data_IF_816839250178
#
_entry.id   IF_816839250178
#
_cell.length_a   1.000
_cell.length_b   1.000
_cell.length_c   1.000
_cell.angle_alpha   90.00
_cell.angle_beta   90.00
_cell.angle_gamma   90.00
#
_symmetry.space_group_name_H-M   'P 1'
#
loop_
_entity.id
_entity.type
_entity.pdbx_description
1 polymer ?
#
# COMPACT_ATOMS: atom_id res chain seq x y z
N UNK A 1 -7.17 -23.81 1.77
CA UNK A 1 -8.57 -23.53 1.42
C UNK A 1 -7.70 -23.26 -0.69
N UNK A 2 -8.21 -23.69 -1.73
CA UNK A 2 -8.04 -23.57 -3.22
C UNK A 2 -8.00 -22.07 -3.20
N UNK A 3 -7.39 -21.53 -4.25
CA UNK A 3 -7.42 -20.31 -4.68
C UNK A 3 -8.75 -20.50 -5.87
N UNK A 4 -8.62 -19.16 -6.18
CA UNK A 4 -10.21 -18.79 -7.17
C UNK A 4 -9.31 -17.81 -8.29
N UNK A 5 -9.65 -18.60 -9.78
CA UNK A 5 -9.54 -17.59 -11.04
C UNK A 5 -10.74 -17.17 -11.26
N UNK A 6 -10.96 -15.87 -11.08
CA UNK A 6 -11.73 -14.84 -11.68
C UNK A 6 -11.12 -14.08 -13.16
N UNK A 7 -12.34 -13.76 -14.04
CA UNK A 7 -12.32 -13.44 -15.01
C UNK A 7 -12.97 -12.40 -15.27
N UNK A 8 -12.69 -11.15 -15.51
CA UNK A 8 -13.52 -9.77 -15.59
C UNK A 8 -14.07 -9.72 -17.33
N UNK A 9 -15.37 -8.75 -17.32
CA UNK A 9 -16.02 -8.28 -18.94
C UNK A 9 -15.18 -8.04 -19.89
N UNK A 10 -13.31 -7.67 -18.88
CA UNK A 10 -12.98 -7.24 -20.10
C UNK A 10 -11.74 -8.36 -20.27
N UNK A 11 -11.49 -9.31 -19.63
CA UNK A 11 -10.52 -10.64 -19.89
C UNK A 11 -9.29 -10.24 -18.75
N UNK A 12 -9.73 -9.35 -17.77
CA UNK A 12 -8.21 -9.35 -16.80
C UNK A 12 -8.60 -10.90 -15.96
N UNK A 13 -7.55 -11.20 -15.45
CA UNK A 13 -7.50 -12.68 -14.90
C UNK A 13 -6.98 -12.55 -13.59
N UNK A 14 -7.56 -12.23 -12.16
CA UNK A 14 -7.27 -12.57 -11.24
C UNK A 14 -7.27 -13.52 -10.46
N UNK A 15 -6.05 -14.21 -10.07
CA UNK A 15 -6.25 -15.59 -9.26
C UNK A 15 -5.29 -14.65 -7.85
N UNK A 16 -6.46 -15.56 -6.81
CA UNK A 16 -6.29 -15.30 -5.43
C UNK A 16 -7.11 -16.29 -4.91
N UNK A 17 -6.51 -16.37 -2.91
CA UNK A 17 -6.88 -16.65 -2.28
C UNK A 17 -7.69 -15.84 -1.47
N UNK A 18 -7.34 -14.34 -1.76
CA UNK A 18 -8.16 -13.18 -0.91
C UNK A 18 -9.40 -12.87 -0.37
N UNK A 19 -10.36 -13.54 0.55
CA UNK A 19 -11.59 -13.55 0.59
C UNK A 19 -12.25 -12.06 0.23
N UNK A 20 -11.83 -10.64 0.77
CA UNK A 20 -12.24 -9.27 0.18
C UNK A 20 -11.89 -9.56 -1.12
N UNK A 21 -10.50 -9.47 -1.97
CA UNK A 21 -10.34 -9.62 -3.10
C UNK A 21 -11.38 -10.55 -3.98
N UNK A 22 -11.82 -11.45 -3.97
CA UNK A 22 -12.85 -12.51 -4.46
C UNK A 22 -14.18 -11.70 -4.56
N UNK A 23 -14.54 -10.93 -2.93
CA UNK A 23 -15.99 -10.69 -3.36
C UNK A 23 -16.24 -9.22 -4.21
N UNK A 24 -15.08 -8.55 -3.64
CA UNK A 24 -14.68 -7.35 -4.71
C UNK A 24 -14.88 -7.66 -6.55
N UNK A 25 -14.69 -8.41 -6.81
CA UNK A 25 -14.44 -8.80 -8.09
C UNK A 25 -15.18 -9.48 -8.39
N UNK A 26 -16.60 -10.24 -7.94
CA UNK A 26 -17.56 -11.27 -8.48
C UNK A 26 -18.55 -9.78 -8.38
N UNK A 27 -19.15 -10.06 -9.73
CA UNK A 27 -20.51 -9.26 -10.22
C UNK A 27 -21.72 -9.55 -9.41
N UNK A 28 -21.71 -9.09 -7.89
CA UNK A 28 -22.95 -9.59 -7.17
C UNK A 28 -24.18 -8.92 -7.29
N UNK A 29 -25.12 -9.48 -7.55
CA UNK A 29 -26.70 -8.96 -8.00
C UNK A 29 -27.41 -8.63 -6.66
N UNK A 30 -27.63 -9.43 -5.89
CA UNK A 30 -28.49 -9.76 -4.76
C UNK A 30 -28.13 -8.57 -3.81
N UNK A 31 -28.70 -7.43 -3.04
CA UNK A 31 -28.50 -6.62 -1.96
C UNK A 31 -27.61 -7.44 -0.70
N UNK A 32 -28.56 -8.39 -0.48
CA UNK A 32 -27.95 -8.77 0.80
C UNK A 32 -26.00 -9.51 1.16
N UNK A 33 -26.21 -9.78 -0.79
CA UNK A 33 -25.10 -10.41 -0.93
C UNK A 33 -23.60 -9.04 -1.21
N UNK A 34 -24.41 -7.75 -1.22
CA UNK A 34 -23.46 -6.79 -1.50
C UNK A 34 -22.93 -6.29 0.24
N UNK A 35 -23.95 -6.35 1.14
CA UNK A 35 -23.43 -6.38 2.38
C UNK A 35 -22.68 -7.61 2.88
N UNK A 36 -22.41 -8.72 2.68
CA UNK A 36 -21.95 -9.59 2.89
C UNK A 36 -19.94 -8.66 2.62
N UNK A 37 -20.10 -8.28 1.20
CA UNK A 37 -18.96 -7.78 0.40
C UNK A 37 -18.58 -6.44 1.78
N UNK A 38 -19.09 -6.07 2.01
CA UNK A 38 -18.55 -5.24 2.70
C UNK A 38 -18.33 -5.11 4.19
N UNK A 39 -19.11 -6.06 4.87
CA UNK A 39 -18.07 -7.01 5.79
C UNK A 39 -16.52 -7.17 5.74
N UNK A 40 -16.38 -8.03 4.66
CA UNK A 40 -15.17 -8.59 3.87
C UNK A 40 -14.15 -7.65 4.01
N UNK A 41 -14.68 -6.46 3.56
CA UNK A 41 -13.94 -4.96 3.00
C UNK A 41 -13.42 -4.16 4.27
N UNK A 42 -14.54 -4.32 5.39
CA UNK A 42 -14.33 -3.58 6.85
C UNK A 42 -13.44 -4.27 7.52
N UNK A 43 -13.63 -6.26 7.24
CA UNK A 43 -12.20 -7.04 8.06
C UNK A 43 -11.07 -6.47 7.61
N UNK A 44 -10.92 -6.29 6.18
CA UNK A 44 -9.41 -6.46 5.41
C UNK A 44 -8.91 -5.10 5.79
N UNK A 45 -10.11 -3.93 5.89
CA UNK A 45 -9.18 -2.47 6.53
C UNK A 45 -8.58 -2.57 7.53
N UNK A 46 -9.62 -2.91 8.98
CA UNK A 46 -9.38 -3.13 10.30
C UNK A 46 -8.03 -4.16 10.73
N UNK A 47 -8.14 -5.12 9.80
CA UNK A 47 -7.25 -6.18 10.97
C UNK A 47 -6.07 -6.83 9.33
N UNK A 48 -6.62 -6.59 8.30
CA UNK A 48 -5.82 -6.95 6.84
C UNK A 48 -5.93 -8.88 7.00
N UNK A 49 -6.32 -9.49 8.12
CA UNK A 49 -6.81 -10.98 7.82
C UNK A 49 -8.18 -11.38 8.53
N UNK A 50 -8.67 -12.86 8.16
CA UNK A 50 -9.94 -13.24 8.56
C UNK A 50 -10.93 -13.18 7.66
N UNK A 51 -10.87 -12.40 6.50
CA UNK A 51 -12.08 -11.90 5.28
C UNK A 51 -13.10 -12.67 4.96
N UNK A 52 -12.33 -13.94 4.76
CA UNK A 52 -13.26 -15.30 4.58
C UNK A 52 -14.23 -15.75 6.46
N UNK A 53 -13.23 -15.88 6.80
CA UNK A 53 -13.78 -16.09 8.19
C UNK A 53 -14.85 -15.23 8.74
N UNK A 54 -14.81 -13.74 8.72
CA UNK A 54 -15.97 -12.89 8.78
C UNK A 54 -17.07 -13.08 8.18
N UNK A 55 -17.08 -13.21 6.47
CA UNK A 55 -18.57 -13.45 5.97
C UNK A 55 -18.95 -15.03 6.34
N UNK A 56 -18.46 -16.46 6.28
CA UNK A 56 -18.69 -17.49 6.90
C UNK A 56 -19.17 -17.79 7.71
N UNK A 57 -18.72 -16.74 9.27
CA UNK A 57 -19.51 -16.85 10.08
C UNK A 57 -20.54 -15.66 10.39
N UNK A 58 -21.15 -14.51 9.57
CA UNK A 58 -22.09 -13.65 9.59
C UNK A 58 -22.98 -14.28 8.76
N UNK A 59 -22.34 -15.77 7.43
CA UNK A 59 -23.69 -16.44 6.96
C UNK A 59 -24.45 -17.13 7.92
N UNK A 60 -23.47 -18.37 8.99
CA UNK A 60 -23.84 -18.87 9.88
C UNK A 60 -24.53 -18.40 10.92
N UNK A 61 -24.37 -17.11 11.19
CA UNK A 61 -25.41 -16.13 12.54
C UNK A 61 -26.42 -15.97 11.97
N UNK A 62 -26.65 -15.86 10.19
CA UNK A 62 -27.53 -15.75 9.54
C UNK A 62 -28.96 -17.15 9.83
N UNK A 63 -28.00 -18.08 9.28
CA UNK A 63 -28.89 -19.58 9.04
C UNK A 63 -29.17 -20.07 10.59
N UNK A 64 -28.47 -19.44 11.82
CA UNK A 64 -28.71 -20.03 12.83
C UNK A 64 -29.97 -18.92 13.04
N UNK A 65 -30.60 -17.20 13.00
CA UNK A 65 -31.06 -16.92 13.57
C UNK A 65 -32.27 -17.43 12.30
N UNK A 66 -32.34 -17.74 11.36
CA UNK A 66 -33.53 -18.18 10.58
C UNK A 66 -33.94 -19.56 11.08
N UNK A 67 -33.46 -20.36 11.79
CA UNK A 67 -34.34 -21.32 12.97
C UNK A 67 -34.55 -20.95 13.71
N UNK A 68 -34.69 -19.80 14.56
CA UNK A 68 -35.20 -19.26 15.61
C UNK A 68 -36.06 -18.21 14.91
N UNK A 69 -36.22 -17.76 13.92
CA UNK A 69 -37.31 -16.92 12.89
C UNK A 69 -39.04 -17.92 12.82
N UNK A 70 -38.01 -19.37 11.90
CA UNK A 70 -39.19 -20.46 12.11
C UNK A 70 -39.93 -21.19 13.35
N UNK A 71 -39.22 -20.62 14.55
CA UNK A 71 -40.34 -21.18 15.71
C UNK A 71 -40.71 -19.77 16.37
N UNK A 72 -41.30 -18.90 15.30
CA UNK A 72 -41.44 -17.41 15.88
C UNK A 72 -40.88 -16.50 16.79
N UNK A 73 -39.96 -16.91 16.92
CA UNK A 73 -39.41 -16.13 18.11
C UNK A 73 -39.23 -14.27 17.22
N UNK A 74 -39.67 -13.25 17.78
CA UNK A 74 -39.30 -11.70 17.48
C UNK A 74 -37.92 -11.78 17.21
N UNK A 75 -37.58 -11.13 15.69
CA UNK A 75 -36.17 -10.53 15.11
C UNK A 75 -35.56 -10.01 16.48
N UNK A 76 -36.33 -8.46 16.56
CA UNK A 76 -35.46 -7.57 17.90
C UNK A 76 -34.69 -8.56 19.25
N UNK A 77 -35.68 -9.74 19.44
CA UNK A 77 -35.12 -10.59 20.35
C UNK A 77 -34.01 -11.30 19.88
N UNK A 78 -33.72 -11.70 19.50
CA UNK A 78 -32.37 -12.36 17.85
C UNK A 78 -31.75 -11.43 18.37
N UNK A 79 -31.54 -10.06 18.18
CA UNK A 79 -30.48 -9.21 17.92
C UNK A 79 -29.96 -8.58 18.92
N UNK A 80 -31.04 -8.55 20.08
CA UNK A 80 -30.72 -8.30 21.40
C UNK A 80 -29.84 -9.51 22.05
N UNK A 81 -29.89 -10.75 21.79
CA UNK A 81 -29.35 -11.85 21.84
C UNK A 81 -28.02 -11.64 21.37
N UNK A 82 -27.93 -11.53 20.27
CA UNK A 82 -26.68 -11.58 19.30
C UNK A 82 -25.93 -10.49 19.96
N UNK A 83 -26.05 -9.60 20.38
CA UNK A 83 -25.45 -8.52 20.79
C UNK A 83 -24.90 -8.58 22.49
N UNK A 84 -25.32 -9.08 23.11
CA UNK A 84 -25.17 -10.16 24.17
C UNK A 84 -24.22 -10.59 24.30
N UNK A 85 -23.75 -11.84 22.89
CA UNK A 85 -22.98 -12.64 22.70
C UNK A 85 -21.95 -12.38 22.24
N UNK A 86 -22.53 -11.41 21.78
CA UNK A 86 -21.04 -10.42 21.13
C UNK A 86 -20.38 -9.85 22.43
N UNK A 87 -20.43 -8.83 23.80
CA UNK A 87 -20.19 -8.59 24.71
C UNK A 87 -19.52 -9.57 25.15
N UNK A 88 -19.60 -10.79 25.19
CA UNK A 88 -19.59 -12.14 26.27
C UNK A 88 -18.46 -12.34 25.73
N UNK A 89 -18.54 -12.79 24.44
CA UNK A 89 -17.38 -13.03 23.34
C UNK A 89 -16.25 -12.33 23.34
N UNK A 90 -16.36 -10.98 23.53
CA UNK A 90 -14.96 -10.06 23.35
C UNK A 90 -14.66 -9.99 24.28
N UNK A 91 -15.38 -10.26 26.11
CA UNK A 91 -15.02 -10.26 27.10
C UNK A 91 -13.96 -11.76 27.00
N UNK A 92 -14.63 -12.64 26.68
CA UNK A 92 -13.94 -13.86 27.13
C UNK A 92 -12.04 -13.83 26.22
N UNK A 93 -12.41 -13.08 24.92
CA UNK A 93 -11.59 -13.30 24.05
C UNK A 93 -10.48 -12.18 24.66
N UNK A 94 -10.83 -11.36 25.52
CA UNK A 94 -9.84 -11.30 26.14
C UNK A 94 -9.09 -11.57 27.44
N UNK A 95 -9.72 -12.37 28.22
CA UNK A 95 -9.29 -13.29 29.28
C UNK A 95 -8.25 -13.79 28.71
N UNK A 96 -8.70 -15.13 27.22
CA UNK A 96 -7.67 -15.78 26.92
C UNK A 96 -6.70 -15.02 25.89
N UNK A 97 -6.61 -13.91 25.44
CA UNK A 97 -5.55 -13.35 24.92
C UNK A 97 -4.25 -13.51 25.82
N UNK A 98 -3.02 -13.73 25.11
CA UNK A 98 -1.69 -13.92 25.84
C UNK A 98 -1.04 -12.98 24.78
N UNK A 99 -0.64 -11.81 26.17
CA UNK A 99 0.25 -10.37 26.04
C UNK A 99 1.67 -10.77 25.08
N UNK A 100 1.66 -10.37 24.37
CA UNK A 100 3.21 -10.75 23.15
C UNK A 100 3.81 -9.47 23.23
N UNK A 101 5.53 -9.88 23.46
CA UNK A 101 6.34 -8.58 23.81
C UNK A 101 6.70 -8.33 22.06
N UNK A 102 6.51 -7.41 21.50
CA UNK A 102 6.79 -6.56 20.30
C UNK A 102 8.46 -6.41 19.46
N UNK A 103 8.95 -6.66 20.79
CA UNK A 103 10.66 -6.93 20.49
C UNK A 103 10.52 -8.13 20.34
N UNK A 104 10.22 -9.53 20.49
CA UNK A 104 10.20 -11.31 20.17
C UNK A 104 9.76 -10.74 18.80
N UNK A 105 11.34 -10.62 17.74
CA UNK A 105 10.88 -11.14 16.26
C UNK A 105 10.46 -12.63 16.12
N UNK A 106 11.03 -13.55 16.92
CA UNK A 106 10.10 -15.00 16.66
C UNK A 106 8.93 -15.27 16.35
N UNK A 107 7.94 -14.47 17.15
CA UNK A 107 6.87 -14.31 18.01
C UNK A 107 6.40 -13.69 16.67
N UNK A 108 6.72 -12.54 16.34
CA UNK A 108 6.47 -11.70 14.82
C UNK A 108 6.26 -12.85 13.67
N UNK A 109 7.72 -13.60 13.54
CA UNK A 109 7.24 -13.86 12.60
C UNK A 109 6.74 -15.03 12.44
N UNK A 110 6.08 -16.08 13.38
CA UNK A 110 5.15 -16.84 13.75
C UNK A 110 3.86 -16.58 13.20
N UNK A 111 3.60 -15.08 13.48
CA UNK A 111 2.25 -14.49 12.71
C UNK A 111 2.16 -14.37 11.12
N UNK A 112 3.58 -13.96 10.89
CA UNK A 112 3.59 -13.56 9.67
C UNK A 112 3.79 -14.99 8.95
N UNK A 113 3.98 -16.17 9.21
CA UNK A 113 4.00 -17.22 8.74
C UNK A 113 2.64 -18.10 8.52
N UNK A 114 1.92 -17.81 9.55
CA UNK A 114 0.86 -18.14 9.74
C UNK A 114 -0.41 -17.37 8.88
N UNK A 115 -0.46 -16.27 8.84
CA UNK A 115 -1.11 -15.32 7.75
C UNK A 115 -0.65 -15.93 6.49
N UNK A 116 0.61 -16.19 5.97
CA UNK A 116 1.15 -16.63 4.86
C UNK A 116 0.77 -17.44 4.30
N UNK A 117 0.52 -18.70 5.30
CA UNK A 117 0.30 -20.03 5.17
C UNK A 117 -1.09 -20.37 3.70
N UNK A 118 -1.97 -19.92 4.26
CA UNK A 118 -2.90 -19.92 2.98
C UNK A 118 -3.03 -19.43 1.44
N UNK A 119 -1.89 -18.80 1.37
CA UNK A 119 -1.92 -17.94 0.01
C UNK A 119 -0.86 -18.97 -1.13
N UNK A 120 -0.71 -18.67 -1.91
CA UNK A 120 0.09 -19.33 -3.16
C UNK A 120 1.76 -18.68 -2.99
N UNK A 121 1.79 -18.01 -1.98
CA UNK A 121 3.53 -18.07 -1.91
C UNK A 121 4.25 -18.77 -0.62
N UNK A 122 3.14 -20.11 -0.65
CA UNK A 122 3.65 -20.67 0.11
C UNK A 122 5.08 -21.94 -0.08
N UNK A 123 5.52 -21.77 -0.90
CA UNK A 123 7.33 -22.11 -1.20
C UNK A 123 8.06 -21.38 -0.73
N UNK A 124 8.01 -20.15 -0.58
CA UNK A 124 8.72 -18.36 0.08
C UNK A 124 8.06 -18.17 1.09
N UNK A 125 7.10 -18.56 2.19
CA UNK A 125 6.57 -18.30 3.36
C UNK A 125 7.44 -17.87 4.03
N UNK A 126 8.52 -18.30 4.59
CA UNK A 126 9.24 -18.31 5.27
C UNK A 126 10.31 -16.96 5.31
N UNK A 127 10.90 -16.88 4.10
CA UNK A 127 11.51 -15.72 3.35
C UNK A 127 10.75 -14.28 3.58
N UNK A 128 9.28 -14.39 3.02
CA UNK A 128 8.62 -13.36 3.14
C UNK A 128 8.00 -12.98 4.28
N UNK A 129 7.85 -14.09 5.16
CA UNK A 129 7.65 -13.54 6.70
C UNK A 129 8.71 -12.88 7.13
N UNK A 130 10.04 -13.30 6.94
CA UNK A 130 11.12 -12.72 7.53
C UNK A 130 11.21 -11.11 7.03
N UNK A 131 11.04 -10.88 6.09
CA UNK A 131 11.20 -9.44 4.71
C UNK A 131 10.20 -9.09 5.50
N UNK A 132 8.95 -8.99 5.40
CA UNK A 132 7.59 -8.60 6.16
C UNK A 132 8.33 -7.82 7.54
N UNK A 133 8.12 -8.95 8.40
CA UNK A 133 8.66 -8.29 10.40
C UNK A 133 9.75 -7.52 9.62
N UNK A 134 10.66 -7.39 9.07
CA UNK A 134 11.64 -6.49 9.18
C UNK A 134 11.39 -5.30 8.53
N UNK A 135 10.87 -5.11 7.95
CA UNK A 135 10.19 -3.91 6.84
C UNK A 135 9.51 -3.26 7.51
N UNK A 136 7.98 -4.07 8.64
CA UNK A 136 7.28 -3.36 9.75
C UNK A 136 7.80 -2.75 11.04
N UNK A 137 8.91 -3.51 11.33
CA UNK A 137 10.28 -3.18 12.49
C UNK A 137 10.88 -2.00 12.12
N UNK A 138 11.11 -1.63 10.79
CA UNK A 138 11.65 -0.43 10.30
C UNK A 138 11.27 0.94 10.67
N UNK A 139 10.02 0.95 10.25
CA UNK A 139 8.91 2.06 10.19
C UNK A 139 8.02 2.29 11.35
N UNK A 140 8.21 1.13 12.05
CA UNK A 140 7.45 1.11 13.45
C UNK A 140 8.21 1.83 14.31
N UNK A 141 7.10 2.94 14.76
CA UNK A 141 7.73 4.19 15.85
C UNK A 141 6.92 4.07 16.99
N UNK A 142 7.81 4.31 17.81
CA UNK A 142 7.12 4.80 19.58
C UNK A 142 6.85 6.02 19.47
N UNK A 143 5.62 6.41 19.89
CA UNK A 143 5.00 7.82 20.21
C UNK A 143 4.01 7.51 21.67
N UNK A 144 4.77 7.96 22.65
CA UNK A 144 4.28 7.86 23.97
C UNK A 144 4.24 6.29 24.49
N UNK A 145 5.03 5.32 24.23
CA UNK A 145 4.79 4.10 24.64
C UNK A 145 3.69 3.22 23.85
N UNK A 146 2.98 4.02 23.25
CA UNK A 146 2.45 3.20 21.51
C UNK A 146 3.21 3.06 20.43
N UNK A 147 2.83 1.74 19.92
CA UNK A 147 3.59 1.68 18.54
C UNK A 147 2.75 2.10 17.43
N UNK A 148 2.92 2.72 16.86
CA UNK A 148 2.44 3.73 15.34
C UNK A 148 2.91 3.07 14.09
N UNK A 149 2.61 2.44 13.01
CA UNK A 149 2.86 1.95 12.08
C UNK A 149 1.90 2.47 10.94
N UNK A 150 2.97 3.28 10.20
CA UNK A 150 2.09 3.36 8.73
C UNK A 150 2.70 2.82 7.65
N UNK A 151 1.60 2.40 7.28
CA UNK A 151 1.96 1.19 6.18
C UNK A 151 2.12 1.63 4.86
N UNK A 152 2.00 3.02 4.35
CA UNK A 152 2.24 3.71 3.70
C UNK A 152 3.79 3.94 3.37
N UNK A 153 4.92 4.34 3.88
CA UNK A 153 6.06 3.89 4.29
C UNK A 153 6.45 2.38 3.84
N UNK A 154 6.03 1.35 3.52
CA UNK A 154 6.23 0.04 3.31
C UNK A 154 6.11 0.22 2.39
N UNK A 155 6.82 0.66 1.38
CA UNK A 155 6.95 0.25 -0.32
C UNK A 155 6.77 -1.26 -0.89
N UNK A 156 6.03 -1.37 -2.01
CA UNK A 156 5.89 -2.49 -2.59
C UNK A 156 5.78 -2.71 -3.80
N UNK A 157 7.31 -2.49 -5.00
CA UNK A 157 6.92 -2.57 -5.61
C UNK A 157 7.59 -4.33 -6.56
N UNK A 158 6.91 -4.17 -7.91
CA UNK A 158 6.89 -5.27 -8.65
C UNK A 158 7.57 -5.35 -9.63
N UNK A 159 8.23 -6.56 -9.89
CA UNK A 159 8.89 -6.49 -10.83
C UNK A 159 8.68 -8.26 -11.78
N UNK A 160 8.42 -8.13 -12.85
CA UNK A 160 8.38 -9.84 -13.67
C UNK A 160 9.49 -10.16 -13.95
N UNK A 161 10.07 -11.20 -14.08
CA UNK A 161 11.27 -12.20 -14.52
C UNK A 161 11.99 -12.98 -13.60
N UNK A 162 12.18 -13.22 -12.03
CA UNK A 162 12.41 -13.67 -11.54
C UNK A 162 11.52 -15.07 -10.31
N UNK A 163 12.41 -15.56 -9.19
CA UNK A 163 11.57 -16.02 -8.81
C UNK A 163 10.65 -15.50 -7.44
N UNK A 164 10.07 -16.02 -6.55
CA UNK A 164 9.51 -15.60 -5.14
C UNK A 164 10.92 -14.97 -3.91
N UNK A 165 11.68 -16.13 -4.12
CA UNK A 165 12.51 -16.29 -3.75
C UNK A 165 13.76 -15.20 -4.16
N UNK A 166 13.27 -14.85 -4.93
CA UNK A 166 14.72 -13.70 -5.03
C UNK A 166 13.89 -11.99 -4.76
N UNK A 167 12.83 -12.34 -4.31
CA UNK A 167 12.18 -10.51 -3.61
C UNK A 167 13.10 -10.33 -2.81
N UNK A 168 13.34 -8.88 -2.26
CA UNK A 168 14.49 -8.09 -1.23
C UNK A 168 13.99 -7.01 -0.56
N UNK A 169 13.80 -7.08 0.37
CA UNK A 169 13.67 -6.42 1.30
C UNK A 169 15.05 -4.95 0.92
N UNK A 170 14.70 -4.02 0.83
CA UNK A 170 15.95 -2.80 0.25
C UNK A 170 15.35 -1.60 1.34
N UNK A 171 16.39 -1.29 2.34
CA UNK A 171 16.79 0.09 3.22
C UNK A 171 16.54 1.08 2.80
N UNK A 172 15.21 1.87 1.83
CA UNK A 172 15.17 2.94 0.92
C UNK A 172 13.75 2.92 0.21
N UNK A 173 14.27 3.64 -0.62
CA UNK A 173 12.98 4.05 -1.84
C UNK A 173 13.31 3.12 -2.95
N UNK A 174 12.52 2.58 -3.85
CA UNK A 174 12.13 2.08 -5.23
C UNK A 174 11.71 3.21 -6.19
N UNK A 175 12.37 3.93 -6.71
CA UNK A 175 11.90 4.47 -8.06
C UNK A 175 11.78 3.92 -9.06
N UNK A 176 10.69 3.44 -9.55
CA UNK A 176 10.06 2.79 -11.14
C UNK A 176 10.09 3.93 -12.31
N UNK A 177 12.00 4.27 -12.14
CA UNK A 177 12.37 5.90 -13.15
C UNK A 177 13.68 5.29 -13.72
N UNK A 178 13.65 6.23 -14.85
CA UNK A 178 15.17 5.94 -15.53
C UNK A 178 15.94 7.22 -15.09
N UNK A 179 17.22 7.57 -15.61
CA UNK A 179 17.83 8.62 -15.13
C UNK A 179 17.50 9.28 -16.54
N UNK A 180 17.74 10.69 -16.45
CA UNK A 180 16.77 11.51 -17.79
C UNK A 180 17.63 11.50 -18.68
N UNK A 181 19.10 11.61 -18.59
CA UNK A 181 20.08 12.32 -19.63
C UNK A 181 20.99 10.46 -19.76
N UNK A 182 21.59 10.32 -20.83
CA UNK A 182 22.23 9.25 -21.02
C UNK A 182 23.62 9.52 -20.28
N UNK A 183 24.46 10.56 -20.08
CA UNK A 183 25.38 11.07 -19.65
C UNK A 183 25.63 11.06 -18.06
N UNK A 184 24.41 11.29 -17.55
CA UNK A 184 24.86 11.22 -15.97
C UNK A 184 24.85 9.31 -15.40
N UNK A 185 25.60 9.69 -13.80
CA UNK A 185 26.33 8.31 -14.06
C UNK A 185 24.72 7.35 -13.80
N UNK A 186 25.18 6.19 -13.70
CA UNK A 186 23.94 5.29 -13.63
C UNK A 186 24.07 4.81 -12.06
N UNK A 187 25.54 5.13 -11.47
CA UNK A 187 25.42 4.55 -10.26
C UNK A 187 26.52 5.65 -9.27
N UNK A 188 25.78 5.86 -8.26
CA UNK A 188 26.43 7.02 -7.02
C UNK A 188 26.72 6.33 -5.66
N UNK A 189 27.76 6.73 -5.46
CA UNK A 189 28.40 5.71 -4.19
C UNK A 189 28.52 7.29 -3.09
N UNK A 190 27.89 7.30 -1.74
CA UNK A 190 27.55 8.58 -0.44
C UNK A 190 27.05 9.29 -1.37
N UNK A 191 25.74 9.02 -1.77
CA UNK A 191 24.80 9.90 -2.45
C UNK A 191 24.55 10.88 -1.47
N UNK A 192 24.77 12.30 -2.05
CA UNK A 192 23.59 13.52 -1.10
C UNK A 192 22.27 13.91 -2.21
N UNK A 193 21.15 13.51 -1.70
CA UNK A 193 19.86 13.39 -2.72
C UNK A 193 19.35 14.73 -2.28
N UNK A 194 19.01 15.29 -3.23
CA UNK A 194 18.18 16.82 -3.35
C UNK A 194 16.78 16.53 -3.77
N UNK A 195 15.60 16.70 -2.84
CA UNK A 195 14.37 16.09 -3.57
C UNK A 195 13.46 17.88 -3.64
N UNK A 196 13.00 17.84 -5.18
CA UNK A 196 12.59 19.12 -5.60
C UNK A 196 11.18 18.93 -5.99
N UNK A 197 9.99 19.52 -5.40
CA UNK A 197 8.95 19.29 -5.82
C UNK A 197 8.67 20.94 -7.02
N UNK A 198 9.70 21.30 -7.40
CA UNK A 198 9.56 22.68 -8.99
C UNK A 198 10.03 21.83 -10.27
N UNK A 199 9.68 22.08 -10.98
CA UNK A 199 10.19 21.99 -12.27
C UNK A 199 11.24 22.47 -12.48
N UNK A 200 12.33 21.57 -13.09
CA UNK A 200 13.59 22.45 -14.00
C UNK A 200 13.80 23.26 -15.36
N UNK A 201 12.73 23.76 -15.27
CA UNK A 201 12.00 24.46 -16.90
C UNK A 201 11.84 25.92 -16.57
N UNK A 202 12.15 26.85 -17.84
CA UNK A 202 11.69 28.14 -17.77
C UNK A 202 10.06 28.15 -17.06
N UNK A 203 9.92 28.78 -15.97
CA UNK A 203 8.48 28.84 -15.77
C UNK A 203 8.20 30.24 -16.87
N UNK A 204 6.29 29.70 -17.03
CA UNK A 204 5.83 30.75 -17.40
C UNK A 204 5.25 32.02 -15.93
N UNK A 205 4.96 33.02 -16.77
CA UNK A 205 4.48 34.29 -15.33
C UNK A 205 2.91 33.49 -15.56
N UNK A 206 2.24 33.49 -14.58
CA UNK A 206 0.62 33.31 -13.87
C UNK A 206 0.19 34.30 -14.93
N UNK A 207 0.76 35.49 -15.15
CA UNK A 207 -0.05 36.74 -15.78
C UNK A 207 0.68 36.10 -17.50
N UNK A 208 -0.55 36.89 -18.08
CA UNK A 208 -0.04 36.90 -19.81
C UNK A 208 0.81 37.86 -19.71
N UNK A 209 1.93 37.17 -20.64
CA UNK A 209 3.08 38.01 -20.10
C UNK A 209 3.58 37.48 -21.99
N UNK A 210 3.47 38.65 -22.77
CA UNK A 210 4.11 38.32 -24.69
C UNK A 210 5.65 39.38 -24.39
N UNK A 211 6.30 38.33 -25.27
CA UNK A 211 7.88 39.09 -25.41
C UNK A 211 7.56 39.79 -26.58
N UNK A 212 7.74 40.55 -27.25
CA UNK A 212 8.05 41.55 -28.18
C UNK A 212 9.09 41.73 -28.80
N UNK A 213 9.98 41.12 -29.74
CA UNK A 213 11.56 41.24 -30.17
C UNK A 213 11.35 42.20 -31.33
N UNK A 214 11.86 43.45 -31.60
CA UNK A 214 12.14 44.25 -32.44
C UNK A 214 13.05 44.20 -33.28
N UNK A 215 14.15 43.28 -32.75
CA UNK A 215 15.59 43.35 -33.23
C UNK A 215 16.39 41.75 -32.86
N UNK A 216 16.38 41.48 -34.24
CA UNK A 216 17.52 40.28 -34.17
C UNK A 216 18.60 39.99 -32.83
N UNK A 217 19.41 40.86 -32.53
CA UNK A 217 19.91 41.12 -31.23
C UNK A 217 19.16 40.84 -30.39
N UNK A 218 17.79 41.48 -29.84
CA UNK A 218 17.46 41.05 -28.89
C UNK A 218 16.74 39.62 -28.78
N UNK A 219 16.53 39.02 -29.62
CA UNK A 219 16.49 37.22 -29.98
C UNK A 219 17.70 36.61 -29.31
N UNK A 220 18.43 36.85 -29.89
CA UNK A 220 19.72 36.26 -29.11
C UNK A 220 19.96 36.40 -27.49
N UNK A 221 19.90 37.53 -27.37
CA UNK A 221 19.81 37.86 -25.58
C UNK A 221 19.01 36.89 -24.57
N UNK A 222 17.80 37.19 -25.55
CA UNK A 222 16.69 36.17 -24.51
C UNK A 222 16.64 34.61 -24.71
N UNK A 223 17.32 33.90 -25.81
CA UNK A 223 17.91 32.69 -25.40
C UNK A 223 19.19 32.72 -24.86
N UNK A 224 20.44 33.71 -24.61
CA UNK A 224 20.97 33.28 -23.51
C UNK A 224 20.48 33.61 -21.88
N UNK A 225 19.53 34.69 -21.76
CA UNK A 225 18.97 34.61 -20.70
C UNK A 225 17.75 33.34 -20.47
N UNK A 226 17.57 32.48 -21.03
CA UNK A 226 16.64 31.67 -20.61
C UNK A 226 17.72 30.50 -20.60
N UNK A 227 18.85 30.27 -21.34
CA UNK A 227 20.29 29.16 -20.83
C UNK A 227 20.57 29.57 -19.44
N UNK A 228 20.70 31.04 -19.18
CA UNK A 228 21.74 31.62 -17.62
C UNK A 228 20.14 31.11 -16.79
N UNK A 229 19.47 31.40 -16.82
CA UNK A 229 18.23 30.95 -15.57
C UNK A 229 18.06 29.51 -15.22
N UNK A 230 18.26 28.23 -16.52
CA UNK A 230 18.33 27.09 -16.18
C UNK A 230 19.68 27.16 -15.76
N UNK A 231 20.71 27.52 -16.45
CA UNK A 231 22.14 27.41 -15.44
C UNK A 231 22.39 27.38 -13.57
N UNK A 232 21.89 28.56 -13.80
CA UNK A 232 21.62 29.01 -12.29
C UNK A 232 20.77 28.53 -11.62
N UNK A 233 20.10 27.82 -11.75
CA UNK A 233 19.16 26.58 -11.67
C UNK A 233 19.91 25.06 -10.83
N UNK A 234 20.89 24.86 -11.98
CA UNK A 234 21.92 23.87 -11.46
C UNK A 234 23.31 24.16 -10.57
N UNK A 235 23.53 25.37 -10.92
CA UNK A 235 24.89 25.86 -10.51
C UNK A 235 24.59 26.02 -8.37
N UNK A 236 22.75 26.09 -8.21
CA UNK A 236 22.49 26.48 -6.86
C UNK A 236 22.54 24.51 -6.65
N UNK A 237 22.05 24.22 -7.16
CA UNK A 237 21.68 22.30 -6.93
C UNK A 237 23.59 22.23 -6.33
N UNK A 238 24.06 22.49 -7.24
CA UNK A 238 25.93 22.09 -7.49
C UNK A 238 26.18 22.20 -6.13
N UNK A 239 26.09 23.94 -5.61
CA UNK A 239 26.80 24.60 -5.02
C UNK A 239 26.45 24.30 -3.26
N UNK A 240 25.53 23.20 -3.30
CA UNK A 240 24.57 22.29 -1.93
C UNK A 240 25.43 21.28 -1.78
N UNK A 241 25.85 20.89 -3.14
CA UNK A 241 26.78 19.43 -2.93
C UNK A 241 26.33 18.23 -3.17
N UNK A 242 24.68 18.42 -3.83
CA UNK A 242 23.61 17.42 -4.02
C UNK A 242 24.26 16.88 -5.17
N UNK A 243 24.21 15.26 -5.43
CA UNK A 243 25.15 14.13 -5.99
C UNK A 243 23.79 13.26 -7.15
N UNK A 244 22.96 13.67 -6.43
CA UNK A 244 21.94 13.16 -6.82
C UNK A 244 20.40 13.71 -6.42
N UNK A 245 19.39 14.25 -7.74
CA UNK A 245 18.37 14.93 -7.66
C UNK A 245 17.65 13.94 -8.03
N UNK A 246 16.40 14.04 -7.15
CA UNK A 246 14.53 14.00 -7.62
C UNK A 246 14.22 14.76 -7.80
N UNK A 247 13.51 15.05 -8.97
CA UNK A 247 12.20 16.01 -9.11
C UNK A 247 10.86 15.58 -9.16
N UNK A 248 10.20 15.91 -8.95
CA UNK A 248 8.76 15.50 -9.33
C UNK A 248 8.18 16.07 -10.07
N UNK A 249 8.31 17.46 -10.72
CA UNK A 249 8.29 17.39 -12.27
C UNK A 249 9.73 17.07 -13.21
N UNK A 250 8.78 18.28 -14.18
CA UNK A 250 10.24 17.61 -15.64
C UNK A 250 11.23 18.78 -15.19
N UNK A 251 12.09 18.00 -16.63
CA UNK A 251 13.50 18.61 -16.51
C UNK A 251 13.70 18.63 -17.53
N UNK A 252 14.35 19.89 -17.86
CA UNK A 252 14.63 20.73 -19.54
C UNK A 252 15.85 20.30 -19.79
#
# INVERSE_FOLDING_TARGET
GMDKMLVDSLGDITITNDGATILDKMDLQHPAAKMLVQIAKGQDEEVGDGTKTAVIFAGELLKQAEELLLKEIHPTIIVSGYKRAMEAAAEYLRKISEPIDINNENILRRVAITALTSKAVHGAREYLADISVKAVRTVAENRDGRWYIDLDNVQVVKKHGAGLADSKLVYGVILDKEVVHPGMPKRVTNARIALLDAPLEIEKPEIDAEIRINDPLQMKKFLEEEENILKNYVDKIAAVGANVVICQKGID
#
